data_IF_404525305172
#
_entry.id   IF_404525305172
#
_cell.length_a   1.000
_cell.length_b   1.000
_cell.length_c   1.000
_cell.angle_alpha   90.00
_cell.angle_beta   90.00
_cell.angle_gamma   90.00
#
_symmetry.space_group_name_H-M   'P 1'
#
loop_
_entity.id
_entity.type
_entity.pdbx_description
1 polymer ?
#
# COMPACT_ATOMS: atom_id res chain seq x y z
N UNK A 1 2.23 6.95 -18.21
CA UNK A 1 1.33 7.09 -17.07
C UNK A 1 0.90 8.10 -16.15
N UNK A 2 -0.20 8.21 -15.34
CA UNK A 2 -0.80 9.01 -14.96
C UNK A 2 -0.31 8.57 -13.04
N UNK A 3 -0.11 9.04 -12.38
CA UNK A 3 0.39 9.11 -10.52
C UNK A 3 -1.24 8.35 -9.99
N UNK A 4 -0.52 7.27 -9.77
CA UNK A 4 -2.07 6.65 -8.66
C UNK A 4 -2.04 7.45 -7.55
N UNK A 5 -3.30 7.89 -7.28
CA UNK A 5 -3.35 8.21 -6.06
C UNK A 5 -3.99 7.11 -4.95
N UNK A 6 -2.97 6.74 -4.06
CA UNK A 6 -3.65 5.67 -2.98
C UNK A 6 -3.54 6.85 -2.02
N UNK A 7 -3.74 8.23 -1.52
CA UNK A 7 -4.43 8.54 -0.12
C UNK A 7 -5.27 7.73 0.56
N UNK A 8 -6.43 7.32 -0.15
CA UNK A 8 -7.53 7.13 0.43
C UNK A 8 -7.50 5.64 0.90
N UNK A 9 -6.56 4.44 0.25
CA UNK A 9 -6.43 3.38 0.99
C UNK A 9 -5.48 3.81 2.05
N UNK A 10 -4.67 4.62 1.86
CA UNK A 10 -3.79 4.67 3.15
C UNK A 10 -4.50 4.63 4.32
N UNK A 11 -5.36 5.94 4.07
CA UNK A 11 -6.00 7.17 5.20
C UNK A 11 -7.23 5.96 5.90
N UNK A 12 -7.53 4.82 5.18
CA UNK A 12 -8.72 3.83 5.79
C UNK A 12 -8.24 2.74 5.58
N UNK A 13 -7.50 2.02 5.74
CA UNK A 13 -6.52 0.35 5.45
C UNK A 13 -5.05 0.75 6.25
N UNK A 14 -4.69 1.48 6.83
CA UNK A 14 -3.41 1.18 7.24
C UNK A 14 -3.06 0.51 8.19
N UNK A 15 -2.04 -0.22 8.28
CA UNK A 15 -1.64 -1.26 9.25
C UNK A 15 -2.30 -2.51 8.78
N UNK A 16 -3.65 -2.66 7.23
CA UNK A 16 -3.95 -3.80 7.39
C UNK A 16 -3.14 -4.46 5.80
N UNK A 17 -3.92 -5.86 5.80
CA UNK A 17 -3.67 -5.94 4.19
C UNK A 17 -4.97 -5.65 3.67
N UNK A 18 -5.31 -5.49 2.46
CA UNK A 18 -6.03 -5.32 1.40
C UNK A 18 -5.67 -5.94 0.02
N UNK A 19 -6.95 -6.30 -0.48
CA UNK A 19 -7.02 -7.31 -1.68
C UNK A 19 -7.45 -6.33 -2.86
N UNK A 20 -7.19 -5.76 -3.91
CA UNK A 20 -7.53 -4.91 -4.95
C UNK A 20 -7.49 -5.61 -5.89
N UNK A 21 -8.47 -4.92 -6.87
CA UNK A 21 -8.78 -5.44 -8.48
C UNK A 21 -7.46 -4.69 -9.30
N UNK A 22 -7.85 -5.12 -10.61
CA UNK A 22 -6.44 -5.13 -11.43
C UNK A 22 -6.92 -3.42 -12.22
N UNK A 23 -7.67 -2.92 -11.14
CA UNK A 23 -7.42 -0.95 -11.28
C UNK A 23 -6.50 -0.54 -10.40
N UNK A 24 -5.50 -1.23 -9.58
CA UNK A 24 -5.38 -1.28 -8.21
C UNK A 24 -5.80 0.03 -7.19
N UNK A 25 -6.76 0.21 -7.14
CA UNK A 25 -7.15 1.42 -6.32
C UNK A 25 -8.42 0.76 -5.89
N UNK A 26 -9.22 0.34 -5.99
CA UNK A 26 -10.60 -0.75 -5.92
C UNK A 26 -10.02 -1.95 -4.76
N UNK A 27 -10.57 -1.59 -3.60
CA UNK A 27 -10.85 -2.43 -1.83
C UNK A 27 -11.52 -3.31 -2.43
N UNK A 28 -11.47 -4.25 -2.57
CA UNK A 28 -12.55 -5.78 -2.21
C UNK A 28 -12.38 -6.17 -0.79
N UNK A 29 -11.76 -6.17 -0.01
CA UNK A 29 -11.58 -6.81 0.88
C UNK A 29 -10.09 -6.56 1.97
N UNK A 30 -10.20 -6.50 3.18
CA UNK A 30 -9.03 -6.02 4.05
C UNK A 30 -9.10 -6.93 4.99
N UNK A 31 -8.12 -7.36 5.98
CA UNK A 31 -7.56 -7.73 7.18
C UNK A 31 -6.40 -7.71 7.59
N UNK A 32 -5.97 -8.81 8.95
CA UNK A 32 -5.34 -8.42 9.32
C UNK A 32 -3.73 -8.80 8.96
N UNK A 33 -3.87 -10.11 8.36
CA UNK A 33 -3.28 -11.21 7.83
C UNK A 33 -3.86 -11.23 5.98
N UNK A 34 -2.56 -11.61 6.07
CA UNK A 34 -2.57 -12.32 4.34
C UNK A 34 -3.90 -13.15 3.84
N UNK A 35 -3.84 -14.12 4.79
CA UNK A 35 -4.76 -15.22 5.24
C UNK A 35 -5.91 -15.05 4.69
N UNK A 36 -6.41 -14.17 5.98
CA UNK A 36 -7.54 -13.22 6.68
C UNK A 36 -8.41 -12.33 5.24
N UNK A 37 -7.25 -12.29 4.66
CA UNK A 37 -7.72 -11.22 3.46
C UNK A 37 -8.05 -11.96 1.79
N UNK A 38 -7.55 -12.96 1.45
CA UNK A 38 -7.27 -13.71 0.45
C UNK A 38 -8.79 -14.44 1.08
N UNK A 39 -9.10 -15.29 2.12
CA UNK A 39 -10.18 -16.13 2.57
C UNK A 39 -11.48 -15.26 2.26
N UNK A 40 -11.54 -13.70 2.57
CA UNK A 40 -12.59 -12.45 2.56
C UNK A 40 -12.65 -12.23 0.83
N UNK A 41 -12.05 -12.04 -0.13
CA UNK A 41 -11.51 -11.98 -1.26
C UNK A 41 -11.99 -13.06 -2.64
N UNK A 42 -11.54 -14.33 -1.68
CA UNK A 42 -12.06 -15.68 -2.38
C UNK A 42 -13.57 -15.54 -2.30
N UNK A 43 -14.21 -15.50 -0.67
CA UNK A 43 -15.59 -15.40 -0.98
C UNK A 43 -16.23 -14.24 -1.22
N UNK A 44 -15.74 -13.37 -2.16
CA UNK A 44 -16.57 -12.35 -3.07
C UNK A 44 -16.60 -12.89 -4.27
N UNK A 45 -15.77 -14.04 -4.92
CA UNK A 45 -15.41 -14.68 -6.18
C UNK A 45 -14.04 -13.77 -6.45
N UNK A 46 -13.20 -13.51 -5.95
CA UNK A 46 -12.00 -12.70 -6.67
C UNK A 46 -10.69 -14.14 -6.52
N UNK A 47 -10.55 -14.62 -7.36
CA UNK A 47 -9.56 -15.58 -7.64
C UNK A 47 -8.20 -14.86 -7.67
N UNK A 48 -8.04 -13.96 -7.72
CA UNK A 48 -6.73 -13.30 -7.71
C UNK A 48 -6.43 -12.19 -7.71
N UNK A 49 -6.68 -11.29 -6.54
CA UNK A 49 -6.68 -9.88 -6.38
C UNK A 49 -5.11 -9.65 -6.41
N UNK A 50 -4.89 -8.46 -6.71
CA UNK A 50 -3.69 -7.77 -6.03
C UNK A 50 -3.78 -7.62 -4.30
N UNK A 51 -2.72 -7.97 -3.88
CA UNK A 51 -2.42 -8.06 -2.33
C UNK A 51 -1.67 -7.03 -2.20
N UNK A 52 -1.74 -6.14 -1.02
CA UNK A 52 -1.06 -4.99 -0.94
C UNK A 52 -1.01 -4.75 0.65
N UNK A 53 0.24 -5.11 1.59
CA UNK A 53 0.36 -4.69 2.88
C UNK A 53 0.46 -3.32 3.35
N UNK A 54 -0.95 -2.15 3.81
CA UNK A 54 -1.00 -0.68 3.85
C UNK A 54 -0.08 -0.32 5.08
N UNK A 55 1.21 0.23 5.22
CA UNK A 55 2.10 0.28 6.27
C UNK A 55 1.25 0.79 7.36
N UNK A 56 2.09 0.88 8.39
CA UNK A 56 0.97 1.51 9.71
C UNK A 56 1.89 3.22 10.18
N UNK A 57 2.71 3.56 8.78
CA UNK A 57 3.50 4.91 9.12
C UNK A 57 3.94 4.71 7.73
N UNK A 58 4.21 5.85 7.18
CA UNK A 58 4.88 6.85 6.66
C UNK A 58 6.25 7.45 6.88
N UNK A 59 7.27 5.87 6.83
CA UNK A 59 8.75 6.51 7.03
C UNK A 59 9.13 7.41 5.65
N UNK A 60 9.19 9.01 6.08
CA UNK A 60 10.15 9.67 4.76
C UNK A 60 11.69 9.24 5.12
N UNK A 61 12.09 9.32 3.67
CA UNK A 61 13.42 9.31 3.82
C UNK A 61 13.57 10.62 3.08
N UNK A 62 14.73 11.56 3.74
CA UNK A 62 15.21 12.58 3.06
C UNK A 62 16.35 12.70 2.86
N UNK A 63 17.19 12.27 2.12
CA UNK A 63 18.87 12.35 2.17
C UNK A 63 19.17 12.99 2.70
N UNK A 64 20.62 12.90 3.01
CA UNK A 64 21.57 14.08 3.40
C UNK A 64 22.31 14.74 2.67
N UNK A 65 21.78 16.03 2.06
CA UNK A 65 22.71 16.87 1.70
C UNK A 65 24.34 17.37 2.00
N UNK A 66 25.07 16.52 1.70
CA UNK A 66 26.33 16.39 1.64
C UNK A 66 27.08 17.81 1.37
N UNK A 67 27.37 18.56 2.65
CA UNK A 67 28.11 19.64 2.86
C UNK A 67 29.88 19.48 1.92
N UNK A 68 30.07 19.34 0.58
CA UNK A 68 31.47 19.50 0.61
C UNK A 68 32.08 20.98 0.86
N UNK A 69 32.54 21.10 2.17
CA UNK A 69 33.51 21.90 2.55
C UNK A 69 34.81 22.25 1.73
N UNK A 70 34.43 23.21 0.41
CA UNK A 70 35.47 23.50 -0.58
C UNK A 70 36.47 24.16 0.43
N UNK A 71 37.82 23.70 1.04
CA UNK A 71 38.92 24.41 1.75
C UNK A 71 39.58 25.25 0.44
N UNK A 72 39.23 26.55 0.22
CA UNK A 72 40.30 27.07 -0.76
C UNK A 72 41.68 27.36 -0.36
#
# INVERSE_FOLDING_TARGET
>A
MLAIDWTHIYKNYKGLWVALKDDEVTVISAGKSLKETSKKAEKKGFKEPIFYYVPKKLTYFVGKVAKSEIKI
#
